data_IF_369903687015
#
_entry.id   IF_369903687015
#
_cell.length_a   1.000
_cell.length_b   1.000
_cell.length_c   1.000
_cell.angle_alpha   90.00
_cell.angle_beta   90.00
_cell.angle_gamma   90.00
#
_symmetry.space_group_name_H-M   'P 1'
#
loop_
_entity.id
_entity.type
_entity.pdbx_description
1 polymer ?
#
# COMPACT_ATOMS: atom_id res chain seq x y z
N UNK A 1 -14.71 -20.73 12.07
CA UNK A 1 -14.49 -21.12 13.81
C UNK A 1 -15.63 -21.91 14.29
N UNK A 2 -16.99 -22.37 13.99
CA UNK A 2 -17.43 -23.59 14.16
C UNK A 2 -16.69 -24.73 14.17
N UNK A 3 -16.82 -25.10 12.81
CA UNK A 3 -15.55 -26.67 12.31
C UNK A 3 -14.16 -26.05 13.01
N UNK A 4 -13.73 -25.38 13.46
CA UNK A 4 -12.37 -25.34 13.82
C UNK A 4 -12.71 -25.58 15.37
N UNK A 5 -13.75 -25.39 15.98
CA UNK A 5 -14.08 -25.53 17.14
C UNK A 5 -14.68 -27.22 17.80
N UNK A 6 -15.74 -27.40 17.02
CA UNK A 6 -16.53 -28.63 17.13
C UNK A 6 -16.17 -29.89 16.19
N UNK A 7 -15.65 -29.77 15.05
CA UNK A 7 -15.29 -30.37 14.06
C UNK A 7 -13.76 -31.27 14.35
N UNK A 8 -12.16 -30.53 14.40
CA UNK A 8 -11.08 -30.53 14.55
C UNK A 8 -10.51 -30.29 15.67
N UNK A 9 -10.86 -29.46 16.58
CA UNK A 9 -9.92 -29.39 17.93
C UNK A 9 -10.70 -29.69 19.30
N UNK A 10 -11.86 -29.83 18.96
CA UNK A 10 -13.13 -29.76 20.33
C UNK A 10 -12.51 -28.90 21.50
N UNK A 11 -11.82 -28.05 21.04
CA UNK A 11 -11.18 -27.03 22.32
C UNK A 11 -11.84 -25.59 22.06
N UNK A 12 -11.76 -25.13 23.69
CA UNK A 12 -12.46 -23.42 23.63
C UNK A 12 -11.44 -22.54 23.23
N UNK A 13 -11.66 -21.85 21.96
CA UNK A 13 -10.98 -21.05 21.70
C UNK A 13 -11.06 -19.57 21.97
N UNK A 14 -10.33 -18.79 22.21
CA UNK A 14 -10.54 -17.21 22.07
C UNK A 14 -10.19 -16.97 20.57
N UNK A 15 -11.61 -15.69 20.67
CA UNK A 15 -11.74 -15.22 19.59
C UNK A 15 -11.75 -13.37 19.84
N UNK A 16 -10.56 -13.01 19.40
CA UNK A 16 -10.56 -11.58 18.92
C UNK A 16 -11.28 -10.60 17.94
N UNK A 17 -11.45 -9.35 18.37
CA UNK A 17 -12.45 -8.68 17.07
C UNK A 17 -11.95 -8.89 15.97
N UNK A 18 -12.49 -9.11 14.75
CA UNK A 18 -12.13 -9.22 13.28
C UNK A 18 -11.65 -7.62 13.14
N UNK A 19 -10.66 -7.79 12.41
CA UNK A 19 -9.57 -6.60 12.07
C UNK A 19 -9.41 -6.83 10.80
N UNK A 20 -8.73 -5.82 9.58
CA UNK A 20 -8.46 -5.79 8.36
C UNK A 20 -7.00 -5.74 8.36
N UNK A 21 -7.24 -6.46 6.82
CA UNK A 21 -5.42 -6.14 6.53
C UNK A 21 -5.31 -5.02 5.68
N UNK A 22 -4.57 -3.96 6.24
CA UNK A 22 -4.31 -2.70 5.18
C UNK A 22 -3.41 -2.87 4.29
N UNK A 23 -2.91 -2.08 3.21
CA UNK A 23 -2.01 -1.45 2.73
C UNK A 23 -1.49 -0.07 2.59
N UNK A 24 0.21 -0.25 2.09
CA UNK A 24 0.64 1.50 2.60
C UNK A 24 0.86 1.69 1.03
N UNK A 25 0.61 2.78 0.72
CA UNK A 25 0.62 3.77 -0.55
C UNK A 25 1.61 4.64 -0.39
N UNK A 26 1.93 5.63 -1.73
CA UNK A 26 2.67 6.81 -1.21
C UNK A 26 1.23 7.65 -2.13
N UNK A 27 1.32 9.20 -2.09
CA UNK A 27 0.60 10.18 -2.90
C UNK A 27 1.23 10.82 -3.83
N UNK A 28 2.49 11.26 -2.86
CA UNK A 28 3.17 12.19 -3.39
C UNK A 28 4.92 11.34 -4.02
N UNK A 29 5.45 11.86 -4.67
CA UNK A 29 6.92 11.37 -4.81
C UNK A 29 8.05 11.76 -3.96
N UNK A 30 8.65 11.22 -3.51
CA UNK A 30 9.74 11.34 -2.40
C UNK A 30 10.51 12.37 -3.02
N UNK A 31 10.33 13.48 -1.81
CA UNK A 31 11.23 14.68 -1.67
C UNK A 31 12.58 14.66 -1.77
N UNK A 32 13.02 13.58 -1.34
CA UNK A 32 14.40 13.27 -1.69
C UNK A 32 14.82 12.11 -2.18
N UNK A 33 16.10 11.67 -3.06
CA UNK A 33 16.96 10.56 -3.43
C UNK A 33 17.61 10.37 -2.01
N UNK A 34 16.72 9.06 -1.97
CA UNK A 34 16.92 8.41 -0.72
C UNK A 34 18.04 7.24 -1.33
N UNK A 35 18.78 7.07 -0.18
CA UNK A 35 20.54 6.02 -0.30
C UNK A 35 20.01 4.89 0.45
N UNK A 36 21.14 3.77 0.61
CA UNK A 36 21.33 2.77 1.52
C UNK A 36 22.42 2.24 0.82
N UNK A 37 23.84 2.25 2.22
CA UNK A 37 24.78 1.36 2.20
C UNK A 37 24.93 0.00 2.50
N UNK A 38 25.57 -0.49 1.61
CA UNK A 38 25.54 -1.92 2.57
C UNK A 38 26.85 -1.61 3.69
N UNK A 39 26.74 -2.95 4.69
CA UNK A 39 27.40 -3.04 5.56
C UNK A 39 29.07 -3.00 5.10
N UNK A 40 29.14 -3.24 4.40
CA UNK A 40 30.61 -3.41 3.81
C UNK A 40 31.05 -1.80 3.27
N UNK A 41 30.35 -0.96 3.02
CA UNK A 41 30.62 0.41 2.69
C UNK A 41 30.70 0.70 1.11
N UNK A 42 31.06 -1.00 0.52
CA UNK A 42 31.74 -0.70 -0.79
C UNK A 42 30.21 -0.75 -1.74
N UNK A 43 28.94 -0.69 -1.36
CA UNK A 43 27.53 -0.54 -2.29
C UNK A 43 26.74 0.35 -1.94
N UNK A 44 26.78 1.08 -2.92
CA UNK A 44 25.34 2.30 -2.50
C UNK A 44 24.42 1.82 -3.63
N UNK A 45 23.04 1.75 -2.83
CA UNK A 45 21.66 1.81 -3.68
C UNK A 45 20.64 3.30 -3.16
N UNK A 46 20.71 4.06 -4.39
CA UNK A 46 19.48 5.48 -4.38
C UNK A 46 18.37 4.82 -5.36
N UNK A 47 16.92 5.32 -4.67
CA UNK A 47 15.77 5.11 -5.31
C UNK A 47 15.17 6.03 -4.59
N UNK A 48 14.28 6.18 -5.80
CA UNK A 48 12.88 7.33 -5.30
C UNK A 48 11.54 6.62 -5.22
N UNK A 49 10.94 6.63 -4.98
CA UNK A 49 8.94 6.65 -4.95
C UNK A 49 8.27 7.14 -4.97
N UNK A 50 7.58 6.91 -6.18
CA UNK A 50 6.68 7.71 -6.70
C UNK A 50 4.98 6.83 -6.96
N UNK A 51 3.56 8.24 -7.07
CA UNK A 51 2.56 6.81 -7.11
C UNK A 51 2.86 6.75 -8.24
N UNK A 52 1.83 5.15 -8.87
CA UNK A 52 1.75 4.58 -9.53
C UNK A 52 0.18 5.32 -10.31
N UNK A 53 0.02 5.40 -11.91
CA UNK A 53 -0.79 5.96 -12.66
C UNK A 53 -2.39 5.16 -12.08
N UNK A 54 -3.22 5.92 -12.19
CA UNK A 54 -4.22 4.88 -11.84
C UNK A 54 -5.32 4.24 -12.77
N UNK A 55 -5.29 2.67 -12.00
CA UNK A 55 -5.66 1.90 -12.88
C UNK A 55 -4.63 1.19 -13.15
N UNK A 56 -3.38 1.10 -12.98
CA UNK A 56 -1.70 0.80 -13.57
C UNK A 56 -2.35 -0.94 -12.57
N UNK A 57 -2.08 -0.08 -11.24
CA UNK A 57 -1.75 -1.62 -10.27
C UNK A 57 -3.19 -2.56 -10.17
N UNK A 58 -4.34 -1.92 -10.81
CA UNK A 58 -5.54 -3.12 -10.99
C UNK A 58 -5.13 -4.07 -12.31
N UNK A 59 -4.68 -3.53 -13.89
CA UNK A 59 -4.39 -4.12 -14.60
C UNK A 59 -3.31 -5.21 -14.44
N UNK A 60 -2.26 -4.45 -13.19
CA UNK A 60 -1.58 -5.66 -13.07
C UNK A 60 -1.73 -7.07 -12.60
N UNK A 61 -2.44 -6.92 -11.21
CA UNK A 61 -3.18 -8.08 -10.70
C UNK A 61 -4.09 -8.43 -11.22
N UNK A 62 -4.93 -8.05 -12.61
CA UNK A 62 -5.89 -8.73 -13.09
C UNK A 62 -4.85 -9.56 -14.20
N UNK A 63 -3.35 -9.70 -14.18
CA UNK A 63 -2.71 -10.22 -15.10
C UNK A 63 -2.86 -9.47 -16.59
N UNK A 64 -2.80 -7.84 -16.53
CA UNK A 64 -2.98 -7.68 -18.25
C UNK A 64 -1.87 -7.56 -18.67
N UNK A 65 -0.99 -7.43 -17.69
CA UNK A 65 0.61 -6.96 -17.78
C UNK A 65 1.42 -8.14 -17.16
N UNK A 66 2.41 -8.42 -17.78
CA UNK A 66 3.35 -9.59 -17.15
C UNK A 66 4.77 -9.24 -17.36
N UNK A 67 5.56 -9.36 -16.28
CA UNK A 67 6.86 -9.57 -16.40
C UNK A 67 8.16 -9.95 -17.52
N UNK A 68 6.81 -11.35 -17.98
CA UNK A 68 7.33 -12.35 -18.49
C UNK A 68 7.57 -12.06 -20.01
N UNK A 69 6.82 -11.00 -20.40
CA UNK A 69 6.76 -10.69 -21.41
C UNK A 69 7.95 -9.65 -22.32
N UNK A 70 8.00 -10.24 -23.92
CA UNK A 70 9.12 -9.40 -24.67
C UNK A 70 9.30 -7.40 -23.88
N UNK A 71 10.82 -7.36 -23.99
CA UNK A 71 10.72 -5.79 -23.28
C UNK A 71 9.69 -4.40 -24.52
N UNK A 72 9.72 -4.73 -25.96
CA UNK A 72 8.92 -4.47 -26.55
C UNK A 72 7.51 -4.34 -26.29
N UNK A 73 7.03 -5.24 -26.48
CA UNK A 73 5.62 -5.63 -25.58
C UNK A 73 5.24 -4.72 -24.41
N UNK A 74 5.77 -5.02 -23.40
CA UNK A 74 5.83 -4.11 -22.58
C UNK A 74 6.26 -2.70 -22.67
N UNK A 75 7.24 -2.37 -23.67
CA UNK A 75 6.92 -0.98 -23.88
C UNK A 75 5.56 -0.31 -24.24
N UNK A 76 5.15 -0.93 -25.41
CA UNK A 76 4.17 -0.76 -26.75
C UNK A 76 2.70 -0.47 -25.62
N UNK A 77 2.75 -1.45 -24.43
CA UNK A 77 1.55 -1.16 -23.61
C UNK A 77 1.40 -0.18 -22.58
N UNK A 78 2.53 0.24 -22.28
CA UNK A 78 2.75 1.33 -21.08
C UNK A 78 2.69 2.38 -22.10
N UNK A 79 3.36 2.81 -22.99
CA UNK A 79 3.15 3.76 -24.07
C UNK A 79 1.74 4.39 -24.64
N UNK A 80 1.17 3.18 -24.93
CA UNK A 80 -0.33 3.07 -25.28
C UNK A 80 -1.25 3.84 -24.48
N UNK A 81 -1.39 3.08 -23.58
CA UNK A 81 -2.21 2.87 -22.38
C UNK A 81 -1.74 4.14 -21.20
N UNK A 82 -1.11 4.32 -20.50
CA UNK A 82 -0.55 5.10 -19.89
C UNK A 82 0.44 6.35 -20.21
N UNK A 83 0.94 6.74 -21.16
CA UNK A 83 1.68 7.52 -22.00
C UNK A 83 3.10 7.36 -20.95
N UNK A 84 3.50 6.60 -21.07
CA UNK A 84 4.86 6.22 -20.29
C UNK A 84 6.33 6.51 -21.43
N UNK A 85 7.38 6.98 -21.18
CA UNK A 85 8.17 7.14 -22.19
C UNK A 85 8.88 6.03 -22.67
N UNK A 86 9.10 5.78 -23.51
CA UNK A 86 9.52 4.15 -23.97
C UNK A 86 11.35 3.45 -23.15
N UNK A 87 11.70 4.54 -22.96
CA UNK A 87 13.29 4.26 -22.06
C UNK A 87 12.98 3.60 -21.26
N UNK A 88 12.05 4.53 -20.06
CA UNK A 88 11.15 3.99 -18.96
C UNK A 88 10.36 2.70 -18.45
N UNK A 89 9.63 2.43 -19.57
CA UNK A 89 8.97 1.01 -19.86
C UNK A 89 9.89 -0.01 -20.41
N UNK A 90 10.96 0.22 -21.07
CA UNK A 90 11.45 -0.75 -21.17
C UNK A 90 12.51 -1.36 -20.05
N UNK A 91 13.00 -0.54 -19.22
CA UNK A 91 13.63 -0.67 -17.99
C UNK A 91 12.99 -1.00 -16.63
N UNK A 92 11.92 -2.02 -16.68
CA UNK A 92 11.22 -2.36 -15.91
C UNK A 92 11.59 -3.61 -15.72
N UNK A 93 12.07 -3.45 -14.58
CA UNK A 93 12.91 -4.64 -13.98
C UNK A 93 11.78 -6.30 -13.08
N UNK A 94 10.70 -5.59 -12.35
CA UNK A 94 9.88 -6.70 -12.11
C UNK A 94 8.83 -6.00 -11.07
N UNK A 95 7.52 -6.49 -10.83
CA UNK A 95 6.40 -6.18 -10.27
C UNK A 95 6.90 -6.83 -8.77
N UNK A 96 5.81 -6.26 -7.74
CA UNK A 96 6.29 -6.65 -6.41
C UNK A 96 5.16 -6.57 -5.37
N UNK A 97 4.27 -7.35 -4.32
CA UNK A 97 5.36 -8.00 -3.39
C UNK A 97 5.54 -9.65 -4.68
N UNK A 98 4.75 -9.96 -5.42
CA UNK A 98 4.72 -11.03 -6.21
C UNK A 98 4.68 -10.99 -7.60
N UNK A 99 4.72 -12.16 -8.79
CA UNK A 99 5.05 -11.70 -9.78
C UNK A 99 3.98 -10.78 -10.90
N UNK A 100 2.60 -10.53 -9.96
CA UNK A 100 1.50 -9.71 -10.53
C UNK A 100 1.39 -8.42 -9.25
N UNK A 101 2.27 -8.36 -7.98
CA UNK A 101 2.06 -7.25 -7.53
C UNK A 101 1.85 -6.29 -8.09
N UNK A 102 0.96 -5.20 -7.04
CA UNK A 102 0.77 -3.68 -7.77
C UNK A 102 1.86 -2.62 -7.24
N UNK A 103 3.01 -2.91 -7.61
CA UNK A 103 3.99 -2.46 -7.68
C UNK A 103 5.44 -2.61 -8.77
N UNK A 104 5.53 -1.57 -9.09
CA UNK A 104 6.69 -1.44 -10.33
C UNK A 104 7.88 -1.42 -9.50
N UNK A 105 8.70 -1.44 -10.05
CA UNK A 105 10.57 -1.59 -9.81
C UNK A 105 10.99 -1.08 -11.17
N UNK A 106 11.75 -0.01 -11.43
CA UNK A 106 11.92 0.53 -12.74
C UNK A 106 13.71 0.87 -12.66
N UNK A 107 14.41 0.41 -13.45
CA UNK A 107 15.91 1.54 -13.78
C UNK A 107 16.00 2.38 -14.57
N UNK A 108 16.22 3.95 -14.08
CA UNK A 108 15.96 4.64 -14.52
C UNK A 108 17.45 5.53 -14.38
N UNK A 109 18.79 4.80 -14.30
CA UNK A 109 19.93 5.13 -14.00
C UNK A 109 20.50 5.40 -15.86
N UNK A 110 21.53 6.35 -15.51
CA UNK A 110 22.12 6.58 -17.38
C UNK A 110 23.39 5.69 -17.01
N UNK A 111 23.77 5.21 -18.79
CA UNK A 111 24.57 4.55 -18.39
C UNK A 111 25.79 4.99 -18.79
N UNK A 112 26.05 6.16 -18.60
CA UNK A 112 27.17 7.32 -18.63
C UNK A 112 27.56 7.86 -16.99
N UNK A 113 26.10 7.07 -15.90
CA UNK A 113 26.43 7.18 -14.90
C UNK A 113 26.81 5.89 -13.94
N UNK A 114 26.61 4.99 -14.28
CA UNK A 114 25.97 4.06 -13.73
C UNK A 114 26.38 2.73 -14.99
N UNK A 115 27.55 1.11 -14.31
CA UNK A 115 28.13 0.56 -15.64
C UNK A 115 26.34 0.01 -15.47
N UNK A 116 26.20 -0.69 -16.27
CA UNK A 116 25.05 -1.28 -16.17
C UNK A 116 25.66 -3.35 -16.30
N UNK A 117 26.24 -3.51 -16.57
CA UNK A 117 27.22 -4.69 -16.72
C UNK A 117 26.94 -4.94 -14.99
N UNK A 118 27.42 -4.34 -14.26
CA UNK A 118 27.63 -4.55 -12.29
C UNK A 118 26.50 -4.09 -11.97
N UNK A 119 25.49 -3.22 -12.88
CA UNK A 119 24.23 -3.30 -12.07
C UNK A 119 23.42 -4.29 -12.46
N UNK A 120 23.23 -5.13 -13.31
CA UNK A 120 23.26 -6.44 -13.83
C UNK A 120 23.22 -7.37 -13.30
N UNK A 121 24.48 -7.36 -12.63
CA UNK A 121 25.17 -8.81 -11.77
C UNK A 121 24.14 -8.77 -10.52
N UNK A 122 23.78 -7.41 -10.11
CA UNK A 122 23.17 -7.56 -8.74
C UNK A 122 21.61 -7.47 -8.85
N UNK A 123 21.03 -7.31 -10.24
CA UNK A 123 19.69 -7.11 -10.05
C UNK A 123 18.78 -7.94 -9.59
N UNK A 124 18.94 -9.45 -9.63
CA UNK A 124 17.93 -10.03 -9.07
C UNK A 124 18.12 -10.19 -7.74
N UNK A 125 19.27 -9.96 -6.78
CA UNK A 125 19.13 -9.56 -5.43
C UNK A 125 18.33 -8.48 -5.37
N UNK A 126 18.67 -7.20 -5.89
CA UNK A 126 17.79 -6.04 -5.66
C UNK A 126 16.18 -6.25 -5.89
N UNK A 127 16.11 -6.89 -6.96
CA UNK A 127 14.34 -7.28 -7.08
C UNK A 127 14.15 -8.24 -5.86
N UNK A 128 14.52 -9.38 -5.16
CA UNK A 128 14.25 -9.85 -4.47
C UNK A 128 14.50 -9.11 -3.01
N UNK A 129 15.36 -8.13 -2.90
CA UNK A 129 14.98 -6.93 -1.88
C UNK A 129 13.83 -6.30 -1.68
N UNK A 130 13.99 -6.09 -3.07
CA UNK A 130 12.76 -5.18 -3.65
C UNK A 130 10.81 -6.19 -3.16
N UNK A 131 10.88 -6.87 -3.71
CA UNK A 131 10.03 -7.76 -3.40
C UNK A 131 9.57 -8.08 -1.94
N UNK A 132 10.48 -8.56 -1.30
CA UNK A 132 10.40 -9.04 0.08
C UNK A 132 9.76 -7.73 1.39
N UNK A 133 10.71 -6.58 0.64
CA UNK A 133 10.26 -5.31 0.99
C UNK A 133 8.78 -4.88 0.74
N UNK A 134 8.17 -4.76 -0.47
CA UNK A 134 7.21 -4.67 -0.71
C UNK A 134 6.12 -5.96 -0.33
N UNK A 135 6.46 -6.17 0.37
CA UNK A 135 5.65 -7.57 1.25
C UNK A 135 5.06 -6.93 2.70
N UNK A 136 6.38 -6.45 3.22
CA UNK A 136 6.42 -6.22 4.37
C UNK A 136 5.85 -4.68 4.68
N UNK A 137 6.02 -3.89 3.97
CA UNK A 137 6.20 -2.61 4.30
C UNK A 137 6.73 -1.97 5.66
N UNK A 138 7.08 -0.53 5.41
CA UNK A 138 7.38 0.42 6.96
C UNK A 138 7.01 0.88 8.15
N UNK A 139 5.41 0.90 7.28
CA UNK A 139 4.28 1.56 8.42
C UNK A 139 4.04 0.29 9.69
N UNK A 140 3.29 -0.68 8.70
CA UNK A 140 2.81 -1.60 9.52
C UNK A 140 3.13 -3.21 9.20
N UNK A 141 3.86 -3.12 8.36
CA UNK A 141 4.41 -4.74 8.16
C UNK A 141 3.61 -5.42 7.44
N UNK A 142 2.32 -4.25 6.54
CA UNK A 142 1.24 -4.49 5.73
C UNK A 142 1.73 -4.56 3.90
N UNK A 143 1.20 -5.04 2.96
CA UNK A 143 1.74 -5.12 1.52
C UNK A 143 1.41 -3.21 1.26
N UNK A 144 3.26 -3.07 0.30
CA UNK A 144 2.63 -2.06 -0.27
C UNK A 144 1.64 -2.05 -1.34
N UNK A 145 1.56 -1.09 -1.94
CA UNK A 145 0.54 -0.89 -3.06
C UNK A 145 0.25 0.56 -3.62
N UNK A 146 0.24 0.40 -4.78
CA UNK A 146 0.78 1.50 -6.14
C UNK A 146 1.68 2.43 -5.85
N UNK A 147 2.74 1.67 -5.72
CA UNK A 147 4.28 2.36 -5.99
C UNK A 147 4.88 2.11 -6.74
N UNK A 148 5.85 2.68 -7.11
CA UNK A 148 6.87 3.23 -8.39
C UNK A 148 8.24 3.16 -7.88
N UNK A 149 8.46 2.67 -7.43
CA UNK A 149 10.58 2.20 -7.31
C UNK A 149 10.93 2.80 -8.57
N UNK A 150 11.80 3.94 -8.40
CA UNK A 150 12.64 3.77 -9.64
C UNK A 150 14.33 4.31 -8.83
N UNK A 151 14.80 3.34 -9.42
CA UNK A 151 16.66 3.39 -8.84
C UNK A 151 17.64 4.54 -10.15
N UNK A 152 17.60 5.59 -9.43
CA UNK A 152 18.11 6.44 -9.91
C UNK A 152 19.88 6.21 -10.22
N UNK A 153 20.43 5.88 -8.95
CA UNK A 153 21.82 5.93 -8.85
C UNK A 153 22.42 4.55 -7.99
N UNK A 154 23.36 4.35 -8.71
CA UNK A 154 23.56 2.86 -7.81
C UNK A 154 25.32 2.37 -8.57
N UNK A 155 26.05 2.76 -6.47
CA UNK A 155 27.18 2.51 -6.64
C UNK A 155 27.62 1.03 -6.29
N UNK A 156 28.08 -0.07 -7.33
CA UNK A 156 28.38 -1.34 -7.41
C UNK A 156 29.93 -1.74 -7.04
N UNK A 157 30.48 -2.82 -5.84
CA UNK A 157 32.02 -3.32 -6.24
C UNK A 157 32.28 -4.04 -7.48
N UNK A 158 33.21 -3.96 -8.16
CA UNK A 158 33.80 -4.46 -8.81
C UNK A 158 33.77 -6.04 -8.71
N UNK A 159 34.54 -6.72 -7.03
CA UNK A 159 34.58 -7.88 -6.78
C UNK A 159 33.24 -8.35 -6.96
N UNK A 160 33.14 -9.62 -6.92
CA UNK A 160 31.68 -10.42 -6.52
C UNK A 160 31.43 -10.69 -4.99
N UNK A 161 32.84 -11.28 -4.49
CA UNK A 161 32.69 -11.22 -2.84
C UNK A 161 32.40 -9.72 -2.07
N UNK A 162 32.28 -8.79 -3.06
CA UNK A 162 31.58 -8.12 -2.20
C UNK A 162 30.04 -7.21 -2.25
N UNK A 163 30.04 -8.17 -3.32
CA UNK A 163 28.21 -7.92 -3.69
C UNK A 163 27.72 -8.84 -3.44
N UNK A 164 27.63 -9.83 -2.38
CA UNK A 164 27.00 -11.01 -2.28
C UNK A 164 25.69 -11.18 -1.61
N UNK A 165 24.24 -11.68 -1.98
CA UNK A 165 23.24 -11.17 -2.25
C UNK A 165 22.79 -11.15 -0.52
N UNK A 166 23.52 -11.35 0.53
CA UNK A 166 23.07 -11.27 2.18
C UNK A 166 23.71 -9.73 2.39
N UNK A 167 23.95 -9.09 1.29
CA UNK A 167 24.84 -7.57 1.47
C UNK A 167 23.85 -6.82 0.97
N UNK A 168 23.01 -6.96 -0.33
CA UNK A 168 22.37 -6.66 -1.17
C UNK A 168 21.15 -6.66 -1.10
N UNK A 169 20.49 -7.34 -0.58
CA UNK A 169 19.01 -7.64 -0.56
C UNK A 169 18.65 -6.82 0.62
N UNK A 170 19.00 -7.01 2.14
CA UNK A 170 18.61 -6.14 3.28
C UNK A 170 19.22 -4.40 2.85
N UNK A 171 19.96 -4.28 2.10
CA UNK A 171 20.42 -2.92 1.68
C UNK A 171 18.76 -2.22 0.67
N UNK A 172 19.06 -3.09 -0.51
CA UNK A 172 17.93 -2.85 -1.13
C UNK A 172 16.23 -3.05 -0.58
N UNK A 173 16.22 -3.66 0.32
CA UNK A 173 14.95 -3.70 1.44
C UNK A 173 14.94 -2.29 1.81
N UNK A 174 15.95 -1.50 2.95
CA UNK A 174 16.21 -0.50 3.19
C UNK A 174 16.04 0.81 2.32
N UNK A 175 16.49 1.01 0.88
CA UNK A 175 16.08 2.04 0.37
C UNK A 175 14.86 2.13 0.04
N UNK A 176 14.30 0.84 -0.29
CA UNK A 176 12.70 0.67 -0.98
C UNK A 176 12.13 1.33 0.51
N UNK A 177 12.15 1.23 1.83
CA UNK A 177 11.70 1.89 3.15
C UNK A 177 11.83 3.25 2.91
N UNK A 178 12.99 3.51 3.08
CA UNK A 178 13.53 4.89 3.29
C UNK A 178 12.58 6.04 2.07
N UNK A 179 13.12 5.69 0.83
CA UNK A 179 12.46 6.37 -0.72
C UNK A 179 10.91 6.23 -0.41
N UNK A 180 10.14 4.96 0.14
CA UNK A 180 8.56 5.26 0.79
C UNK A 180 8.16 6.24 1.63
N UNK A 181 9.16 6.17 2.84
CA UNK A 181 9.03 7.11 3.82
C UNK A 181 9.18 8.71 3.81
N UNK A 182 9.95 9.18 2.13
CA UNK A 182 10.06 10.18 2.00
C UNK A 182 9.16 10.57 0.92
N UNK A 183 8.59 10.06 0.53
CA UNK A 183 7.06 10.28 -0.51
C UNK A 183 5.65 10.45 0.52
N UNK A 184 5.53 11.05 1.26
CA UNK A 184 4.06 10.69 2.11
C UNK A 184 3.65 9.75 2.18
N UNK A 185 3.61 9.09 2.82
CA UNK A 185 3.37 7.74 2.72
C UNK A 185 1.71 7.76 3.14
N UNK A 186 0.75 6.98 3.09
CA UNK A 186 -1.02 6.54 3.38
C UNK A 186 -0.99 4.61 3.45
N UNK A 187 -1.99 5.22 4.25
CA UNK A 187 -2.48 3.45 4.72
C UNK A 187 -3.84 3.46 3.53
N UNK A 188 -4.30 2.59 2.86
CA UNK A 188 -5.25 2.08 2.15
C UNK A 188 -6.13 1.33 3.27
N UNK A 189 -7.37 1.61 3.03
CA UNK A 189 -8.24 0.65 3.88
C UNK A 189 -9.23 -0.45 2.72
N UNK A 190 -9.37 -1.43 2.66
CA UNK A 190 -10.14 -2.42 1.67
C UNK A 190 -11.54 -1.34 2.00
N UNK A 191 -12.19 -1.80 0.50
CA UNK A 191 -13.93 -1.44 0.53
C UNK A 191 -14.45 -1.89 -0.42
N UNK A 192 -15.36 -2.65 0.40
CA UNK A 192 -16.75 -3.67 0.11
C UNK A 192 -17.43 -2.70 -1.29
N UNK A 193 -18.07 -3.62 -2.14
CA UNK A 193 -19.10 -3.26 -2.93
C UNK A 193 -19.96 -4.11 -2.23
N UNK A 194 -21.34 -3.04 -1.60
CA UNK A 194 -22.59 -3.63 -1.59
C UNK A 194 -23.32 -3.72 -2.01
N UNK A 195 -23.94 -4.44 -2.15
CA UNK A 195 -25.65 -4.88 -2.68
C UNK A 195 -26.62 -4.94 -1.83
N UNK A 196 -27.57 -4.17 -1.93
CA UNK A 196 -28.57 -4.26 -0.73
C UNK A 196 -29.90 -4.50 -1.37
N UNK A 197 -30.48 -5.52 -1.52
CA UNK A 197 -32.21 -5.89 -1.88
C UNK A 197 -33.47 -5.42 -0.84
N UNK A 198 -34.11 -4.42 -1.03
CA UNK A 198 -34.92 -3.93 -0.01
C UNK A 198 -36.25 -3.17 -0.65
N UNK A 199 -37.12 -3.82 0.37
CA UNK A 199 -38.73 -2.51 -0.60
C UNK A 199 -38.67 -0.70 -0.28
N UNK A 200 -39.04 0.04 -1.00
CA UNK A 200 -38.93 1.30 -1.38
C UNK A 200 -38.95 1.80 -0.19
N UNK A 201 -39.73 1.35 1.08
CA UNK A 201 -40.26 2.35 2.17
C UNK A 201 -38.92 2.53 3.03
N UNK A 202 -38.26 1.64 3.30
CA UNK A 202 -36.96 0.93 3.64
C UNK A 202 -35.52 1.74 3.38
N UNK A 203 -35.88 2.05 1.92
CA UNK A 203 -34.62 2.76 1.46
C UNK A 203 -33.79 4.02 1.98
N UNK A 204 -34.77 4.81 2.78
CA UNK A 204 -34.21 5.87 3.70
C UNK A 204 -33.30 5.37 5.19
N UNK A 205 -34.23 4.17 5.60
CA UNK A 205 -32.94 3.83 6.68
C UNK A 205 -31.85 3.37 6.16
N UNK A 206 -31.59 2.85 5.14
CA UNK A 206 -30.66 2.27 4.81
C UNK A 206 -29.66 3.27 4.79
N UNK A 207 -29.75 4.78 3.98
CA UNK A 207 -28.96 5.53 3.75
C UNK A 207 -28.73 6.05 5.23
N UNK A 208 -29.29 6.20 5.79
CA UNK A 208 -28.94 6.19 7.60
C UNK A 208 -28.57 5.69 8.17
N UNK A 209 -28.13 4.10 7.82
CA UNK A 209 -27.01 3.33 8.55
C UNK A 209 -26.15 3.11 7.54
N UNK A 210 -26.09 3.30 6.42
CA UNK A 210 -24.77 3.81 5.61
C UNK A 210 -23.93 4.68 5.85
N UNK A 211 -24.36 5.98 6.02
CA UNK A 211 -23.87 7.21 6.51
C UNK A 211 -23.09 7.40 7.92
N UNK A 212 -23.85 6.36 8.62
CA UNK A 212 -23.08 6.47 10.24
C UNK A 212 -21.77 5.48 9.72
N UNK A 213 -21.67 4.49 8.54
CA UNK A 213 -20.37 3.93 9.05
C UNK A 213 -19.56 4.05 7.86
N UNK A 214 -19.57 5.55 7.44
CA UNK A 214 -18.90 6.11 6.31
C UNK A 214 -18.90 5.44 4.74
N UNK A 215 -20.25 4.72 4.69
CA UNK A 215 -20.57 4.02 3.37
C UNK A 215 -21.02 5.11 2.62
N UNK A 216 -20.64 5.18 1.10
CA UNK A 216 -21.17 5.98 -0.07
C UNK A 216 -22.06 5.53 -0.92
N UNK A 217 -23.55 5.87 -0.81
CA UNK A 217 -24.32 5.32 -2.19
C UNK A 217 -23.50 5.93 -3.63
N UNK A 218 -23.55 4.62 -4.96
CA UNK A 218 -23.39 4.48 -6.17
C UNK A 218 -24.58 5.07 -6.63
N UNK A 219 -25.72 4.31 -6.32
CA UNK A 219 -26.81 3.91 -7.48
C UNK A 219 -27.54 3.31 -6.35
N UNK A 220 -28.92 3.83 -6.64
CA UNK A 220 -30.23 3.02 -6.42
C UNK A 220 -31.34 2.97 -7.30
N UNK A 221 -31.51 1.77 -7.69
CA UNK A 221 -32.39 1.09 -8.99
C UNK A 221 -33.41 0.37 -8.96
N UNK A 222 -34.63 0.28 -9.25
CA UNK A 222 -36.10 -0.46 -8.84
C UNK A 222 -35.38 -1.36 -9.90
N UNK A 223 -35.72 -2.48 -8.69
CA UNK A 223 -36.15 -4.06 -10.27
C UNK A 223 -37.03 -3.95 -10.94
N UNK A 224 -36.58 -4.24 -11.86
CA UNK A 224 -37.63 -4.41 -12.86
C UNK A 224 -38.38 -5.70 -12.58
N UNK A 225 -39.87 -6.04 -12.72
CA UNK A 225 -40.42 -6.89 -12.18
C UNK A 225 -40.84 -7.21 -10.91
N UNK A 226 -40.03 -6.29 -9.79
CA UNK A 226 -40.47 -6.72 -8.53
C UNK A 226 -40.71 -5.29 -7.69
N UNK A 227 -41.19 -5.64 -6.32
CA UNK A 227 -41.48 -4.33 -5.46
C UNK A 227 -39.98 -3.93 -4.97
N UNK A 228 -39.49 -4.72 -5.72
CA UNK A 228 -38.02 -4.49 -4.65
C UNK A 228 -36.73 -3.69 -5.46
N UNK A 229 -35.90 -2.63 -4.54
CA UNK A 229 -34.97 -1.98 -4.84
C UNK A 229 -33.81 -2.50 -4.53
N UNK A 230 -32.65 -2.25 -5.55
CA UNK A 230 -31.47 -2.37 -5.84
C UNK A 230 -30.35 -1.31 -5.26
N UNK A 231 -29.82 -1.44 -4.12
CA UNK A 231 -28.62 -0.20 -3.39
C UNK A 231 -27.74 -0.41 -3.68
N UNK A 232 -26.58 -0.18 -4.34
CA UNK A 232 -25.76 -0.07 -4.67
C UNK A 232 -24.55 0.96 -3.89
N UNK A 233 -23.77 0.24 -2.77
CA UNK A 233 -23.13 1.03 -2.36
C UNK A 233 -21.59 0.63 -2.09
N UNK A 234 -20.49 1.60 -1.69
CA UNK A 234 -18.64 1.25 -1.07
C UNK A 234 -19.29 1.64 0.55
N UNK A 235 -18.42 0.19 0.97
CA UNK A 235 -18.61 0.37 2.55
C UNK A 235 -17.04 -0.07 3.07
N UNK A 236 -16.45 1.17 3.58
CA UNK A 236 -14.77 0.07 4.02
C UNK A 236 -15.39 -0.68 4.81
N UNK A 237 -14.51 -1.75 5.00
CA UNK A 237 -14.51 -3.16 5.50
C UNK A 237 -14.43 -3.53 7.12
N UNK A 238 -13.35 -2.45 7.35
CA UNK A 238 -13.52 -1.97 8.99
C UNK A 238 -14.83 -1.41 9.51
N UNK A 239 -15.33 -0.84 8.81
CA UNK A 239 -16.70 -0.35 9.14
C UNK A 239 -18.07 -1.02 8.69
N UNK A 240 -17.43 -2.45 8.19
CA UNK A 240 -18.71 -3.20 7.96
C UNK A 240 -19.08 -4.61 8.79
N UNK A 241 -18.18 -4.76 10.16
CA UNK A 241 -18.64 -5.66 10.81
C UNK A 241 -19.88 -5.38 11.52
N UNK A 242 -21.22 -6.49 11.49
CA UNK A 242 -22.34 -6.02 12.30
C UNK A 242 -23.27 -5.44 11.74
N UNK A 243 -22.46 -4.87 9.87
CA UNK A 243 -23.38 -4.03 9.08
C UNK A 243 -24.95 -4.90 8.51
N UNK A 244 -24.58 -5.98 8.64
CA UNK A 244 -26.05 -6.56 7.87
C UNK A 244 -26.67 -6.68 9.04
N UNK A 245 -26.54 -7.04 10.31
CA UNK A 245 -27.38 -7.14 11.51
C UNK A 245 -27.98 -6.11 11.88
N UNK A 246 -27.11 -4.74 11.74
CA UNK A 246 -27.87 -3.25 11.77
C UNK A 246 -28.96 -3.10 10.86
N UNK A 247 -28.54 -3.62 9.89
CA UNK A 247 -29.44 -3.35 8.51
C UNK A 247 -30.87 -3.75 8.77
N UNK A 248 -30.71 -5.50 9.09
CA UNK A 248 -32.03 -6.21 9.25
C UNK A 248 -32.70 -5.75 10.53
N UNK A 249 -32.12 -4.99 11.36
CA UNK A 249 -32.77 -4.33 12.87
C UNK A 249 -33.62 -3.30 12.63
N UNK A 250 -32.64 -2.21 11.27
CA UNK A 250 -33.43 -1.01 11.08
C UNK A 250 -34.58 -1.32 10.10
N UNK A 251 -34.69 -2.36 9.51
CA UNK A 251 -35.62 -2.75 8.63
C UNK A 251 -36.84 -3.58 8.91
N UNK A 252 -36.46 -4.31 9.66
CA UNK A 252 -37.64 -5.26 10.07
C UNK A 252 -37.07 -6.73 9.90
N UNK A 253 -35.78 -6.79 9.18
CA UNK A 253 -35.61 -7.80 8.69
C UNK A 253 -36.16 -7.95 6.97
N UNK A 254 -36.65 -6.69 6.73
CA UNK A 254 -36.79 -6.74 4.84
C UNK A 254 -35.91 -6.19 4.16
N UNK A 255 -34.74 -5.92 4.50
CA UNK A 255 -33.55 -5.71 3.74
C UNK A 255 -32.35 -6.78 3.76
N UNK A 256 -32.06 -6.91 2.39
CA UNK A 256 -30.48 -8.24 2.51
C UNK A 256 -29.76 -7.48 1.55
N UNK A 257 -28.37 -7.46 2.47
CA UNK A 257 -27.34 -7.06 1.74
C UNK A 257 -26.20 -8.14 1.33
N UNK A 258 -25.55 -7.88 0.33
CA UNK A 258 -24.23 -9.26 -0.11
C UNK A 258 -22.94 -7.97 0.11
N UNK A 259 -22.08 -8.32 0.64
CA UNK A 259 -20.48 -7.38 0.32
C UNK A 259 -19.07 -8.49 -0.30
N UNK A 260 -18.93 -7.74 -1.13
CA UNK A 260 -17.96 -8.13 -2.05
C UNK A 260 -16.41 -7.82 -2.03
N UNK A 261 -15.56 -7.86 -2.17
CA UNK A 261 -14.30 -7.13 -2.12
C UNK A 261 -14.38 -6.65 -3.86
N UNK A 262 -14.05 -4.91 -3.10
CA UNK A 262 -13.83 -4.49 -4.80
C UNK A 262 -13.12 -3.74 -4.96
N UNK A 263 -12.37 -3.02 -3.67
CA UNK A 263 -11.08 -1.90 -4.13
C UNK A 263 -10.64 -1.81 -2.94
N UNK A 264 -8.85 -1.01 -2.99
CA UNK A 264 -8.55 -0.56 -1.68
C UNK A 264 -8.77 1.13 -1.91
N UNK A 265 -9.44 1.60 -0.71
CA UNK A 265 -9.36 3.28 -0.65
C UNK A 265 -8.28 3.87 0.31
N UNK A 266 -7.75 5.10 0.00
CA UNK A 266 -6.80 6.12 1.04
C UNK A 266 -7.18 6.25 2.17
N UNK A 267 -6.91 6.00 3.34
CA UNK A 267 -7.72 6.35 4.38
C UNK A 267 -7.24 7.67 4.90
N UNK A 268 -8.29 8.80 4.96
CA UNK A 268 -8.33 10.15 5.48
C UNK A 268 -7.20 9.67 6.61
N UNK A 269 -6.31 11.43 6.15
CA UNK A 269 -5.40 11.24 7.42
C UNK A 269 -3.85 11.09 7.32
N UNK A 270 -2.88 11.50 8.13
CA UNK A 270 -1.58 11.28 8.06
C UNK A 270 -1.43 10.06 9.02
N UNK A 271 -0.48 8.92 8.69
CA UNK A 271 -0.37 7.85 9.80
C UNK A 271 0.86 8.60 10.56
N UNK A 272 1.48 9.46 9.74
CA UNK A 272 2.75 9.60 10.65
C UNK A 272 2.96 11.03 11.23
N UNK A 273 1.39 11.43 11.32
CA UNK A 273 1.23 12.99 12.37
C UNK A 273 1.18 11.87 14.27
N UNK A 274 2.71 12.69 14.47
CA UNK A 274 2.80 12.72 16.21
C UNK A 274 1.88 13.57 16.83
N UNK A 275 1.12 14.78 16.21
CA UNK A 275 0.79 16.01 16.95
C UNK A 275 -0.79 15.20 17.57
N UNK A 276 -1.13 14.14 16.74
CA UNK A 276 -2.68 13.48 16.99
C UNK A 276 -2.87 12.68 18.45
N UNK A 277 -3.18 13.01 19.32
CA UNK A 277 -3.49 12.48 20.89
C UNK A 277 -4.77 11.45 20.12
N UNK A 278 -4.39 10.15 20.43
CA UNK A 278 -5.62 9.21 20.35
C UNK A 278 -5.86 8.52 21.89
N UNK A 279 -7.12 8.57 22.04
CA UNK A 279 -7.34 8.04 23.13
C UNK A 279 -7.96 6.86 23.53
N UNK A 280 -7.73 6.06 24.30
CA UNK A 280 -8.24 4.64 24.08
C UNK A 280 -9.90 4.33 24.45
N UNK A 281 -10.05 3.43 23.23
CA UNK A 281 -11.36 3.12 23.49
C UNK A 281 -12.21 4.09 22.63
N UNK A 282 -12.50 5.43 22.48
CA UNK A 282 -13.25 6.00 21.92
C UNK A 282 -12.39 6.21 19.69
N UNK A 283 -13.62 6.20 18.98
CA UNK A 283 -13.38 5.93 18.04
C UNK A 283 -12.70 7.78 17.33
N UNK A 284 -11.92 7.25 16.89
CA UNK A 284 -11.08 8.64 16.23
C UNK A 284 -11.52 9.35 15.15
N UNK A 285 -11.86 10.86 15.13
CA UNK A 285 -12.49 11.45 14.32
C UNK A 285 -11.57 11.15 12.56
N UNK A 286 -12.84 11.35 11.37
CA UNK A 286 -12.29 10.74 10.08
C UNK A 286 -10.79 11.48 9.42
N UNK A 287 -10.51 12.37 10.03
CA UNK A 287 -9.11 13.00 9.39
C UNK A 287 -8.17 12.68 10.45
N UNK A 288 -8.16 11.61 11.35
CA UNK A 288 -7.25 10.99 12.44
C UNK A 288 -7.35 9.24 12.26
N UNK A 289 -8.14 8.91 11.37
CA UNK A 289 -8.13 7.50 11.38
C UNK A 289 -7.02 6.72 11.17
N UNK A 290 -6.23 7.44 9.80
CA UNK A 290 -4.98 6.74 9.57
C UNK A 290 -3.89 6.73 10.66
N UNK A 291 -3.75 7.67 11.63
CA UNK A 291 -3.37 7.85 12.34
C UNK A 291 -3.57 6.74 13.45
N UNK A 292 -4.83 6.42 13.94
CA UNK A 292 -5.29 5.22 15.04
C UNK A 292 -5.17 3.85 13.91
N UNK A 293 -5.24 3.80 13.02
CA UNK A 293 -5.39 2.74 12.50
C UNK A 293 -3.92 2.01 12.22
N UNK A 294 -2.92 2.89 12.44
CA UNK A 294 -1.34 2.44 12.39
C UNK A 294 -1.07 2.21 13.30
N UNK A 295 -1.66 2.79 14.91
CA UNK A 295 -0.91 2.97 16.07
C UNK A 295 -1.02 1.71 16.52
N UNK A 296 -2.76 1.19 16.40
CA UNK A 296 -3.43 0.21 16.65
C UNK A 296 -2.46 -1.36 16.11
N UNK A 297 -2.53 -1.01 14.57
CA UNK A 297 -2.09 -2.33 13.99
C UNK A 297 -0.71 -3.00 14.37
N UNK A 298 0.18 -1.49 14.55
CA UNK A 298 1.66 -1.81 15.10
C UNK A 298 1.50 -2.81 16.50
N UNK A 299 0.48 -1.87 17.27
CA UNK A 299 0.95 -2.14 18.36
C UNK A 299 0.18 -4.23 18.77
N UNK A 300 -0.73 -3.87 17.50
CA UNK A 300 -1.13 -5.84 17.58
C UNK A 300 0.12 -6.58 17.27
N UNK A 301 0.90 -6.41 16.28
CA UNK A 301 2.07 -6.86 15.64
C UNK A 301 3.41 -6.59 16.54
N UNK A 302 3.40 -6.37 17.57
CA UNK A 302 4.16 -6.03 18.82
C UNK A 302 5.96 -5.38 18.14
N UNK A 303 5.05 -3.92 17.42
CA UNK A 303 6.01 -2.63 16.43
C UNK A 303 5.86 -1.79 17.58
N UNK A 304 6.81 -1.22 17.96
CA UNK A 304 6.85 0.39 18.15
C UNK A 304 5.85 1.26 17.69
N UNK A 305 5.42 2.36 18.59
CA UNK A 305 3.60 2.80 18.09
C UNK A 305 4.32 3.63 16.86
N UNK A 306 5.43 4.25 16.74
CA UNK A 306 6.14 5.21 15.97
C UNK A 306 6.74 4.70 15.14
N UNK A 307 6.71 4.91 13.61
CA UNK A 307 8.03 4.27 12.95
C UNK A 307 9.43 5.40 12.97
N UNK A 308 10.42 4.42 13.39
CA UNK A 308 11.67 5.36 13.57
C UNK A 308 12.31 5.83 12.03
N UNK A 309 12.27 6.38 11.58
CA UNK A 309 12.81 6.98 10.42
C UNK A 309 14.45 6.92 10.46
N UNK A 310 15.05 6.79 11.74
CA UNK A 310 16.44 6.22 11.87
C UNK A 310 16.74 4.79 11.53
N UNK A 311 15.77 4.49 11.18
CA UNK A 311 15.93 2.18 11.75
C UNK A 311 16.33 2.46 10.39
N UNK A 312 16.10 3.20 9.24
CA UNK A 312 16.36 2.72 7.47
C UNK A 312 16.78 3.31 7.05
N UNK A 313 17.35 4.89 7.29
CA UNK A 313 18.55 5.68 7.31
C UNK A 313 19.44 5.23 7.55
N UNK A 314 20.64 5.49 6.46
CA UNK A 314 21.92 5.86 7.40
C UNK A 314 22.74 6.61 8.37
N UNK A 315 23.29 6.92 9.02
CA UNK A 315 23.79 8.05 9.13
C UNK A 315 24.45 9.41 8.63
N UNK A 316 25.10 9.13 7.79
CA UNK A 316 25.10 9.64 6.65
C UNK A 316 23.99 10.53 5.99
N UNK A 317 22.56 10.18 6.06
CA UNK A 317 21.65 10.50 5.46
C UNK A 317 20.94 11.41 5.88
N UNK A 318 20.69 10.72 7.48
CA UNK A 318 19.87 11.69 8.50
C UNK A 318 20.36 13.11 8.53
N UNK A 319 22.10 13.04 8.33
CA UNK A 319 22.79 14.66 8.36
C UNK A 319 22.37 15.31 6.92
N UNK A 320 22.52 14.69 5.69
CA UNK A 320 21.50 15.32 4.58
C UNK A 320 20.20 15.64 4.89
N UNK A 321 19.46 15.09 5.73
CA UNK A 321 17.77 15.48 5.59
C UNK A 321 18.22 16.44 6.61
N UNK A 322 19.06 16.53 7.74
CA UNK A 322 18.74 17.71 8.84
C UNK A 322 19.30 18.90 8.23
N UNK A 323 20.32 18.86 7.20
CA UNK A 323 20.67 20.29 6.19
C UNK A 323 19.72 20.89 5.44
N UNK A 324 18.89 19.58 4.61
CA UNK A 324 18.31 20.26 3.58
C UNK A 324 17.17 20.82 4.91
N UNK A 325 16.39 20.23 5.96
CA UNK A 325 15.63 21.01 6.51
C UNK A 325 15.61 21.98 7.12
N UNK A 326 17.27 23.01 7.64
CA UNK A 326 17.70 23.84 8.04
C UNK A 326 17.80 25.04 6.88
N UNK A 327 17.79 24.23 5.74
CA UNK A 327 17.60 25.49 4.02
C UNK A 327 16.45 25.87 3.83
N UNK A 328 15.76 24.79 3.77
CA UNK A 328 14.24 25.09 4.08
C UNK A 328 13.70 25.71 5.27
N UNK A 329 14.04 25.99 5.95
CA UNK A 329 14.05 26.53 7.47
C UNK A 329 13.88 28.33 7.34
N UNK A 330 15.51 28.34 6.57
CA UNK A 330 16.34 29.77 6.23
C UNK A 330 15.37 30.23 4.77
N UNK A 331 14.42 29.28 3.90
CA UNK A 331 14.02 30.05 2.69
C UNK A 331 12.65 30.59 3.14
N UNK A 332 12.19 30.38 4.26
CA UNK A 332 10.80 30.50 5.03
C UNK A 332 10.79 31.65 6.01
N UNK A 333 12.05 32.28 5.88
CA UNK A 333 11.87 33.40 6.49
C UNK A 333 12.65 34.48 5.62
#
# INVERSE_FOLDING_TARGET
MKDLRELYSEVEVKVADPVVSFCETVVESSSMKCFAETPNKKNKITMIAEPLERGLAEDIENGVVSVDWSRKQLGDFFKTKYDWDLLAARSIWAFGPDKQGPNILLDDTLPTEVDKGLLGSVRDSIVQGFQWGAREGPLCDEPIRNVKFKIVDARIASEPLHRGSGQIIPTARRVAYSAFLMATPRLMEPVYYVEIQTPIDCVSAIYTVLSRRRGHVTADVPQPGTPAYLVKAFLPVIESFGFETDLRYHTQGQAFCLSVFNHWAIVPGDPLDKSIVLRPLEPAPIQHLAREFMVKTRRRKGMSEDVSINKFFDEAMVVELAQQAADLHQQMI
#
